data_IF_960271888731
#
_entry.id   IF_960271888731
#
_cell.length_a   1.000
_cell.length_b   1.000
_cell.length_c   1.000
_cell.angle_alpha   90.00
_cell.angle_beta   90.00
_cell.angle_gamma   90.00
#
_symmetry.space_group_name_H-M   'P 1'
#
loop_
_entity.id
_entity.type
_entity.pdbx_description
1 polymer ?
#
# COMPACT_ATOMS: atom_id res chain seq x y z
N UNK A 1 -51.46 -19.23 23.83
CA UNK A 1 -50.30 -19.99 24.04
C UNK A 1 -49.14 -19.19 22.49
N UNK A 2 -48.94 -18.45 23.80
CA UNK A 2 -47.87 -17.17 22.82
C UNK A 2 -46.84 -17.89 22.55
N UNK A 3 -46.03 -18.37 21.28
CA UNK A 3 -44.67 -18.96 21.51
C UNK A 3 -43.85 -18.01 21.43
N UNK A 4 -43.06 -18.37 22.77
CA UNK A 4 -41.89 -17.34 23.02
C UNK A 4 -40.27 -17.47 22.42
N UNK A 5 -40.47 -18.59 21.38
CA UNK A 5 -38.95 -19.22 20.57
C UNK A 5 -38.32 -18.17 19.91
N UNK A 6 -39.13 -17.10 19.62
CA UNK A 6 -38.60 -15.99 18.05
C UNK A 6 -37.48 -15.35 18.65
N UNK A 7 -36.63 -14.86 19.76
CA UNK A 7 -35.52 -14.27 19.77
C UNK A 7 -34.26 -14.60 19.53
N UNK A 8 -33.82 -16.29 19.84
CA UNK A 8 -32.97 -16.81 19.68
C UNK A 8 -31.98 -16.79 17.99
N UNK A 9 -33.03 -17.14 17.49
CA UNK A 9 -33.18 -17.60 15.61
C UNK A 9 -32.94 -16.36 15.32
N UNK A 10 -33.48 -15.25 15.73
CA UNK A 10 -33.08 -13.88 14.79
C UNK A 10 -31.83 -13.27 15.40
N UNK A 11 -31.41 -13.20 16.61
CA UNK A 11 -30.27 -13.42 16.94
C UNK A 11 -29.39 -13.70 16.38
N UNK A 12 -28.99 -15.20 16.10
CA UNK A 12 -27.93 -15.88 15.68
C UNK A 12 -28.19 -15.62 13.98
N UNK A 13 -29.04 -15.12 13.96
CA UNK A 13 -28.97 -14.84 12.14
C UNK A 13 -28.61 -13.63 11.95
N UNK A 14 -28.80 -12.64 12.55
CA UNK A 14 -28.12 -11.35 12.64
C UNK A 14 -26.92 -11.38 13.11
N UNK A 15 -26.36 -12.21 14.37
CA UNK A 15 -24.73 -12.75 14.78
C UNK A 15 -23.96 -13.26 12.99
N UNK A 16 -25.03 -14.13 12.35
CA UNK A 16 -23.78 -14.53 10.85
C UNK A 16 -24.11 -14.09 10.11
N UNK A 17 -25.07 -13.05 9.95
CA UNK A 17 -24.94 -11.71 8.97
C UNK A 17 -23.63 -10.76 9.05
N UNK A 18 -23.85 -10.31 9.98
CA UNK A 18 -22.73 -9.73 10.73
C UNK A 18 -21.36 -9.87 10.66
N UNK A 19 -21.02 -11.66 10.91
CA UNK A 19 -19.59 -12.30 10.40
C UNK A 19 -19.54 -12.44 9.12
N UNK A 20 -20.38 -12.72 8.21
CA UNK A 20 -20.03 -12.63 7.11
C UNK A 20 -20.48 -11.06 6.18
N UNK A 21 -20.84 -10.00 6.81
CA UNK A 21 -20.58 -8.55 6.20
C UNK A 21 -19.24 -8.13 6.34
N UNK A 22 -18.71 -8.38 7.91
CA UNK A 22 -17.37 -8.28 8.03
C UNK A 22 -16.41 -8.92 7.12
N UNK A 23 -16.35 -10.10 6.61
CA UNK A 23 -15.59 -10.66 5.90
C UNK A 23 -15.23 -10.00 4.65
N UNK A 24 -16.70 -9.96 4.44
CA UNK A 24 -16.79 -9.20 2.90
C UNK A 24 -16.04 -8.03 2.79
N UNK A 25 -16.34 -7.09 3.94
CA UNK A 25 -15.81 -6.10 4.21
C UNK A 25 -14.08 -6.01 3.69
N UNK A 26 -13.57 -6.68 5.07
CA UNK A 26 -11.96 -6.72 5.50
C UNK A 26 -11.76 -7.63 3.74
N UNK A 27 -12.40 -8.43 3.49
CA UNK A 27 -11.64 -8.95 1.86
C UNK A 27 -12.02 -7.98 0.85
N UNK A 28 -12.75 -7.28 0.66
CA UNK A 28 -12.95 -5.88 -0.25
C UNK A 28 -11.86 -4.59 0.28
N UNK A 29 -11.77 -4.25 1.29
CA UNK A 29 -10.76 -3.34 1.71
C UNK A 29 -8.87 -4.13 1.49
N UNK A 30 -8.66 -5.72 1.34
CA UNK A 30 -7.69 -6.06 1.35
C UNK A 30 -7.55 -6.36 -0.29
N UNK A 31 -8.59 -6.43 -1.05
CA UNK A 31 -8.62 -6.21 -2.71
C UNK A 31 -8.16 -4.78 -3.02
N UNK A 32 -8.91 -3.73 -2.28
CA UNK A 32 -8.56 -2.52 -3.43
C UNK A 32 -6.95 -2.36 -2.68
N UNK A 33 -6.52 -2.84 -1.53
CA UNK A 33 -5.05 -1.93 -0.94
C UNK A 33 -4.08 -3.00 -1.94
N UNK A 34 -4.38 -3.97 -2.80
CA UNK A 34 -3.71 -5.37 -3.10
C UNK A 34 -3.37 -4.87 -4.75
N UNK A 35 -4.72 -4.86 -4.98
CA UNK A 35 -4.66 -4.50 -6.54
C UNK A 35 -3.72 -3.66 -7.17
N UNK A 36 -4.05 -2.33 -6.76
CA UNK A 36 -2.28 -1.81 -7.18
C UNK A 36 -0.86 -2.26 -7.44
N UNK A 37 -0.65 -2.97 -6.45
CA UNK A 37 0.62 -3.58 -6.69
C UNK A 37 0.42 -4.76 -7.58
N UNK A 38 -0.77 -5.27 -7.64
CA UNK A 38 -0.82 -6.78 -8.68
C UNK A 38 -0.70 -5.76 -9.84
N UNK A 39 -1.20 -4.76 -9.71
CA UNK A 39 -1.33 -4.49 -11.38
C UNK A 39 -0.19 -3.39 -11.78
N UNK A 40 0.63 -3.13 -10.95
CA UNK A 40 1.57 -2.25 -11.37
C UNK A 40 2.35 -2.35 -12.62
N UNK A 41 2.79 -2.22 -13.70
CA UNK A 41 3.60 -2.42 -14.28
C UNK A 41 4.96 -2.42 -14.03
N UNK A 42 5.60 -3.07 -15.08
CA UNK A 42 7.52 -3.57 -14.61
C UNK A 42 8.30 -1.72 -14.15
N UNK A 43 8.98 -1.67 -13.55
CA UNK A 43 9.57 0.23 -13.32
C UNK A 43 10.07 -0.09 -14.59
N UNK A 44 11.55 1.12 -14.69
CA UNK A 44 12.33 0.95 -16.03
C UNK A 44 13.61 0.19 -15.16
N UNK A 45 14.39 -0.44 -16.07
CA UNK A 45 15.50 -1.09 -16.05
C UNK A 45 16.49 0.11 -15.08
N UNK A 46 17.45 -0.75 -14.01
CA UNK A 46 18.68 -0.62 -13.28
C UNK A 46 19.44 0.29 -14.27
N UNK A 47 19.61 -0.30 -15.65
CA UNK A 47 20.63 0.46 -15.95
C UNK A 47 20.34 1.66 -16.70
N UNK A 48 18.52 1.45 -17.24
CA UNK A 48 18.31 2.67 -17.62
C UNK A 48 17.83 4.25 -16.67
N UNK A 49 18.17 3.46 -15.40
CA UNK A 49 17.68 4.65 -14.20
C UNK A 49 19.30 5.20 -13.93
N UNK A 50 20.62 4.51 -14.37
CA UNK A 50 21.94 4.67 -13.91
C UNK A 50 22.42 6.07 -15.10
N UNK A 51 21.78 5.53 -16.13
CA UNK A 51 22.25 6.26 -17.60
C UNK A 51 21.35 7.60 -17.38
N UNK A 52 19.70 7.73 -16.54
CA UNK A 52 19.26 9.09 -16.32
C UNK A 52 19.60 9.61 -15.33
N UNK A 53 20.27 8.95 -14.05
CA UNK A 53 21.17 9.73 -13.65
C UNK A 53 22.24 10.19 -13.44
N UNK A 54 22.98 9.91 -14.27
CA UNK A 54 24.50 10.28 -14.50
C UNK A 54 24.65 11.79 -15.13
N UNK A 55 23.96 12.12 -15.90
CA UNK A 55 23.28 13.75 -16.10
C UNK A 55 22.68 14.46 -15.49
N UNK A 56 22.39 14.12 -13.82
CA UNK A 56 22.48 15.34 -12.85
C UNK A 56 22.87 15.64 -12.63
N UNK A 57 22.40 16.96 -12.35
CA UNK A 57 23.10 18.65 -11.70
C UNK A 57 22.80 18.32 -10.22
N UNK A 58 22.05 18.13 -9.22
CA UNK A 58 21.78 17.84 -7.77
C UNK A 58 21.63 16.14 -7.22
N UNK A 59 22.02 15.94 -6.03
CA UNK A 59 22.13 14.70 -5.98
C UNK A 59 21.08 14.80 -4.12
N UNK A 60 20.62 13.90 -3.53
CA UNK A 60 19.53 14.13 -2.47
C UNK A 60 19.95 12.52 -1.64
N UNK A 61 19.52 12.36 -0.59
CA UNK A 61 19.48 10.62 0.25
C UNK A 61 18.36 11.03 0.48
N UNK A 62 17.50 9.89 1.03
CA UNK A 62 16.50 9.38 1.55
C UNK A 62 17.10 8.41 1.94
N UNK A 63 17.12 8.87 3.53
CA UNK A 63 17.50 8.07 5.14
C UNK A 63 15.96 7.75 5.86
N UNK A 64 16.38 6.65 6.57
CA UNK A 64 15.03 5.86 7.01
C UNK A 64 14.45 6.50 8.34
N UNK A 65 15.62 7.94 9.01
CA UNK A 65 15.36 8.85 9.91
C UNK A 65 15.15 10.01 9.32
N UNK A 66 14.72 10.36 8.61
CA UNK A 66 14.26 11.60 8.32
C UNK A 66 12.74 11.78 8.77
N UNK A 67 12.39 13.25 8.54
CA UNK A 67 11.08 13.59 9.28
C UNK A 67 9.74 13.11 8.62
N UNK A 68 8.92 12.67 9.03
CA UNK A 68 7.66 12.07 8.50
C UNK A 68 7.74 10.67 8.00
N UNK A 69 9.18 10.16 8.49
CA UNK A 69 8.89 8.64 8.80
C UNK A 69 8.54 7.89 9.44
N UNK A 70 7.70 6.30 9.51
CA UNK A 70 7.29 5.98 10.43
C UNK A 70 7.39 4.72 10.51
N UNK A 71 7.32 3.57 11.18
CA UNK A 71 7.18 2.26 11.51
C UNK A 71 6.68 1.27 10.08
N UNK A 72 5.84 1.99 9.06
CA UNK A 72 5.54 1.17 8.27
C UNK A 72 6.09 1.74 6.91
N UNK A 73 5.97 2.99 7.18
CA UNK A 73 6.30 4.11 5.92
C UNK A 73 7.53 4.90 5.84
N UNK A 74 8.79 4.53 5.08
CA UNK A 74 9.91 4.91 4.93
C UNK A 74 10.61 4.70 3.82
N UNK A 75 11.28 5.75 3.19
CA UNK A 75 12.09 5.57 2.08
C UNK A 75 14.13 5.68 2.49
N UNK A 76 14.50 4.69 1.51
CA UNK A 76 16.01 4.76 2.10
C UNK A 76 16.31 4.86 0.27
N UNK A 77 17.31 5.68 0.16
CA UNK A 77 17.97 5.43 -1.50
C UNK A 77 18.39 6.92 -2.03
N UNK A 78 19.12 6.88 -3.08
CA UNK A 78 19.78 8.45 -3.46
C UNK A 78 17.87 8.85 -4.68
N UNK A 79 18.23 10.27 -4.38
CA UNK A 79 17.16 10.68 -5.56
C UNK A 79 18.30 11.72 -6.36
N UNK A 80 18.22 11.81 -7.81
CA UNK A 80 19.18 12.49 -8.28
C UNK A 80 18.07 13.78 -8.90
N UNK A 81 18.47 14.54 -9.30
CA UNK A 81 17.84 15.63 -10.32
C UNK A 81 18.18 16.53 -11.50
N UNK A 82 18.08 16.12 -12.63
CA UNK A 82 18.29 17.18 -13.63
C UNK A 82 16.98 17.94 -14.11
N UNK A 83 17.34 18.92 -15.23
CA UNK A 83 16.00 19.73 -15.82
C UNK A 83 15.19 18.60 -16.47
N UNK A 84 15.71 17.69 -16.89
CA UNK A 84 14.32 16.96 -17.88
C UNK A 84 14.31 15.39 -16.88
N UNK A 85 15.29 14.68 -15.65
CA UNK A 85 14.01 13.72 -14.81
C UNK A 85 14.79 13.70 -13.87
N UNK A 86 13.82 13.26 -12.43
CA UNK A 86 14.05 12.70 -11.82
C UNK A 86 14.24 11.57 -11.49
N UNK A 87 15.42 11.22 -11.02
CA UNK A 87 15.33 9.10 -10.69
C UNK A 87 15.81 9.53 -9.35
N UNK A 88 15.25 7.84 -8.89
CA UNK A 88 15.73 7.38 -7.28
C UNK A 88 16.50 5.72 -7.94
N UNK A 89 17.16 5.43 -6.90
CA UNK A 89 17.75 4.36 -6.93
C UNK A 89 17.51 4.41 -5.34
N UNK A 90 17.21 2.61 -5.13
CA UNK A 90 16.93 2.82 -3.08
C UNK A 90 15.56 1.89 -3.46
N UNK A 91 15.51 1.22 -1.69
CA UNK A 91 13.96 1.06 -1.45
C UNK A 91 13.07 2.14 -0.64
N UNK A 92 11.44 1.80 -0.62
CA UNK A 92 10.97 2.26 -0.09
C UNK A 92 9.80 1.07 0.12
N UNK A 93 9.72 1.05 1.69
CA UNK A 93 8.28 0.60 2.32
C UNK A 93 7.33 2.01 2.65
#
# INVERSE_FOLDING_TARGET
>A
MSDTARPAFRRRMLMLMASHALVLLVGFAAGIYALPILIAPDGPSAQLVAQAAAGSTYSGEFRRDLKDSDALHWGEGTVTVSPRQITRSGLSR
#
